data_IF_184863079593
#
_entry.id   IF_184863079593
#
_cell.length_a   1.000
_cell.length_b   1.000
_cell.length_c   1.000
_cell.angle_alpha   90.00
_cell.angle_beta   90.00
_cell.angle_gamma   90.00
#
_symmetry.space_group_name_H-M   'P 1'
#
loop_
_entity.id
_entity.type
_entity.pdbx_description
1 polymer ?
#
# COMPACT_ATOMS: atom_id res chain seq x y z
N UNK A 1 -13.54 -6.90 20.52
CA UNK A 1 -12.01 -6.36 20.85
C UNK A 1 -11.42 -5.09 20.81
N UNK A 2 -10.57 -4.16 21.56
CA UNK A 2 -9.85 -3.45 21.30
C UNK A 2 -9.13 -3.39 21.09
N UNK A 3 -8.80 -2.50 19.62
CA UNK A 3 -7.73 -2.62 18.60
C UNK A 3 -6.69 -1.02 18.58
N UNK A 4 -5.59 -1.01 18.32
CA UNK A 4 -5.04 0.00 17.94
C UNK A 4 -4.57 0.18 16.49
N UNK A 5 -5.01 0.72 15.76
CA UNK A 5 -4.55 0.45 14.47
C UNK A 5 -3.50 1.92 14.01
N UNK A 6 -2.58 1.43 13.42
CA UNK A 6 -1.69 2.60 13.11
C UNK A 6 -1.69 2.55 11.59
N UNK A 7 -1.28 3.91 11.10
CA UNK A 7 -1.56 4.08 10.08
C UNK A 7 -0.37 5.33 9.60
N UNK A 8 0.78 4.83 8.47
CA UNK A 8 1.72 5.30 7.58
C UNK A 8 1.61 6.80 7.27
N UNK A 9 1.94 7.99 7.65
CA UNK A 9 1.46 9.16 6.96
C UNK A 9 1.15 9.57 5.85
N UNK A 10 2.28 9.24 5.35
CA UNK A 10 3.56 9.18 3.92
C UNK A 10 2.72 8.84 2.65
N UNK A 11 1.63 9.75 2.13
CA UNK A 11 0.47 9.58 1.04
C UNK A 11 -0.27 9.00 1.48
N UNK A 12 -1.63 8.81 0.36
CA UNK A 12 -2.98 9.22 0.84
C UNK A 12 -3.31 7.69 0.62
N UNK A 13 -2.54 6.78 -0.02
CA UNK A 13 -2.44 5.46 -0.32
C UNK A 13 -2.93 4.78 0.72
N UNK A 14 -1.87 5.39 1.59
CA UNK A 14 -2.11 4.43 3.62
C UNK A 14 -3.61 4.59 3.99
N UNK A 15 -3.61 6.19 4.12
CA UNK A 15 -4.85 6.18 4.54
C UNK A 15 -6.35 6.38 3.83
N UNK A 16 -6.65 5.88 2.58
CA UNK A 16 -7.18 5.59 1.70
C UNK A 16 -8.06 3.77 1.96
N UNK A 17 -7.04 2.78 1.78
CA UNK A 17 -6.90 1.80 2.08
C UNK A 17 -7.15 1.17 3.80
N UNK A 18 -6.63 2.12 4.54
CA UNK A 18 -6.71 1.39 5.88
C UNK A 18 -7.91 2.40 6.13
N UNK A 19 -8.65 3.07 5.62
CA UNK A 19 -10.25 3.24 5.97
C UNK A 19 -11.40 2.01 5.84
N UNK A 20 -10.63 1.28 4.78
CA UNK A 20 -11.85 0.37 4.52
C UNK A 20 -11.76 -1.00 5.29
N UNK A 21 -10.33 -0.84 6.14
CA UNK A 21 -9.89 -1.94 6.74
C UNK A 21 -10.39 -0.89 8.13
N UNK A 22 -10.70 -0.13 8.59
CA UNK A 22 -11.42 0.70 9.83
C UNK A 22 -12.61 0.53 9.34
N UNK A 23 -13.76 0.53 8.84
CA UNK A 23 -14.54 0.29 8.30
C UNK A 23 -15.60 -0.94 8.65
N UNK A 24 -14.62 -2.12 7.76
CA UNK A 24 -14.96 -3.42 8.46
C UNK A 24 -14.59 -3.76 10.21
N UNK A 25 -13.64 -3.39 10.66
CA UNK A 25 -13.39 -3.61 12.08
C UNK A 25 -14.65 -2.73 13.24
N UNK A 26 -14.97 -1.67 12.60
CA UNK A 26 -15.99 -0.82 13.20
C UNK A 26 -17.38 -1.67 13.04
N UNK A 27 -17.60 -2.19 11.53
CA UNK A 27 -19.12 -2.26 11.41
C UNK A 27 -18.76 -4.29 12.15
N UNK A 28 -17.71 -5.19 12.86
CA UNK A 28 -18.50 -6.03 13.54
C UNK A 28 -17.65 -5.64 14.54
N UNK A 29 -17.71 -4.57 15.40
CA UNK A 29 -18.11 -4.05 16.83
C UNK A 29 -17.09 -4.22 17.51
N UNK A 30 -15.57 -3.60 16.95
CA UNK A 30 -14.32 -3.50 17.25
C UNK A 30 -14.30 -2.18 18.01
N UNK A 31 -13.81 -1.97 19.26
CA UNK A 31 -13.20 -0.61 19.56
C UNK A 31 -11.79 -0.15 18.90
N UNK A 32 -11.49 0.85 18.33
CA UNK A 32 -10.43 1.39 17.41
C UNK A 32 -10.05 2.89 18.17
N UNK A 33 -8.98 2.66 18.55
CA UNK A 33 -7.86 4.00 18.71
C UNK A 33 -7.35 3.68 17.11
N UNK A 34 -7.03 4.70 16.70
CA UNK A 34 -6.16 5.25 15.15
C UNK A 34 -5.05 6.23 15.73
N UNK A 35 -3.93 5.18 15.28
CA UNK A 35 -2.29 6.24 15.52
C UNK A 35 -2.33 6.42 14.30
N UNK A 36 -2.21 8.15 13.49
CA UNK A 36 -1.48 8.44 12.12
C UNK A 36 -0.95 9.76 12.13
N UNK A 37 0.03 9.95 11.46
CA UNK A 37 0.94 11.08 10.87
C UNK A 37 0.44 11.99 9.71
N UNK A 38 0.76 13.23 9.62
CA UNK A 38 0.45 14.00 8.77
C UNK A 38 -1.03 14.51 8.46
N UNK A 39 -0.50 14.28 7.08
CA UNK A 39 -1.62 14.45 5.88
C UNK A 39 -3.06 13.08 5.70
N UNK A 40 -2.39 12.37 6.52
CA UNK A 40 -4.15 11.24 6.76
C UNK A 40 -4.28 10.98 7.83
N UNK A 41 -3.74 12.07 8.86
CA UNK A 41 -4.97 12.17 9.97
C UNK A 41 -6.03 13.38 10.20
N UNK A 42 -5.85 14.08 9.37
CA UNK A 42 -6.94 14.95 9.42
C UNK A 42 -7.82 13.96 7.99
N UNK A 43 -7.75 13.35 7.37
CA UNK A 43 -8.29 12.81 6.44
C UNK A 43 -8.96 11.37 7.33
N UNK A 44 -8.31 10.65 8.40
CA UNK A 44 -9.26 9.99 8.80
C UNK A 44 -10.08 10.40 10.08
N UNK A 45 -9.54 11.24 10.53
CA UNK A 45 -10.23 12.27 11.66
C UNK A 45 -11.66 12.57 11.59
N UNK A 46 -11.86 13.49 9.75
CA UNK A 46 -12.84 13.30 9.28
C UNK A 46 -14.00 12.26 8.75
N UNK A 47 -13.08 11.27 8.28
CA UNK A 47 -14.14 9.94 7.82
C UNK A 47 -14.52 9.09 8.96
N UNK A 48 -13.96 9.19 9.94
CA UNK A 48 -14.10 8.21 11.36
C UNK A 48 -14.84 9.03 12.24
N UNK A 49 -15.12 10.22 12.09
CA UNK A 49 -15.66 11.50 12.92
C UNK A 49 -16.97 10.42 13.61
N UNK A 50 -16.60 10.57 15.31
CA UNK A 50 -17.77 9.90 16.36
C UNK A 50 -17.77 8.32 16.33
N UNK A 51 -17.07 7.80 15.73
CA UNK A 51 -17.00 5.89 15.60
C UNK A 51 -15.59 5.82 15.88
N UNK A 52 -14.83 6.22 15.83
CA UNK A 52 -13.11 6.25 16.50
C UNK A 52 -12.67 7.34 17.08
N UNK A 53 -11.49 7.06 17.88
CA UNK A 53 -10.86 8.26 18.46
C UNK A 53 -9.36 7.92 17.38
N UNK A 54 -9.10 9.20 16.88
CA UNK A 54 -7.82 9.24 15.58
C UNK A 54 -7.24 10.20 16.83
N UNK A 55 -5.58 9.75 16.87
CA UNK A 55 -4.52 10.30 17.56
C UNK A 55 -3.19 10.61 16.59
N UNK A 56 -3.04 11.80 16.15
CA UNK A 56 -1.80 12.41 15.61
C UNK A 56 -1.01 12.07 16.19
N UNK A 57 0.23 11.43 15.90
CA UNK A 57 1.69 10.43 16.01
C UNK A 57 2.76 11.74 14.86
N UNK A 58 3.52 11.67 15.77
CA UNK A 58 5.09 12.04 14.68
C UNK A 58 5.33 11.03 13.84
N UNK A 59 5.33 11.29 12.53
CA UNK A 59 5.71 9.66 11.54
C UNK A 59 7.35 10.44 11.22
N UNK A 60 7.78 9.51 10.74
CA UNK A 60 8.60 9.82 10.04
C UNK A 60 8.52 10.28 8.54
N UNK A 61 9.69 11.80 8.39
CA UNK A 61 9.43 12.28 6.92
C UNK A 61 9.94 11.89 5.85
N UNK A 62 9.80 11.73 4.68
CA UNK A 62 10.86 11.62 3.74
C UNK A 62 10.29 12.76 2.27
N UNK A 63 11.70 13.07 2.35
CA UNK A 63 12.03 14.52 1.48
C UNK A 63 12.49 13.98 -0.29
N UNK A 64 12.00 14.38 -1.26
CA UNK A 64 12.29 14.27 -2.59
C UNK A 64 12.71 15.69 -2.96
N UNK A 65 13.90 15.62 -3.88
CA UNK A 65 14.00 16.28 -5.22
C UNK A 65 13.86 15.98 -6.08
N UNK A 66 12.93 16.83 -6.64
CA UNK A 66 12.13 16.26 -8.02
C UNK A 66 11.26 14.56 -7.45
N UNK A 67 11.70 13.52 -8.34
CA UNK A 67 11.27 12.51 -8.30
C UNK A 67 11.88 11.77 -7.70
N UNK A 68 13.31 11.96 -7.22
CA UNK A 68 14.26 11.28 -6.14
C UNK A 68 13.92 11.74 -4.85
N UNK A 69 14.51 10.75 -4.01
CA UNK A 69 14.35 10.28 -2.66
C UNK A 69 15.77 10.91 -1.89
N UNK A 70 15.83 11.58 -1.32
CA UNK A 70 17.01 12.91 -0.79
C UNK A 70 16.77 11.84 0.43
N UNK A 71 17.76 11.00 0.99
CA UNK A 71 17.92 10.43 1.51
C UNK A 71 18.89 11.30 3.14
N UNK A 72 19.83 12.38 2.77
CA UNK A 72 20.31 13.27 3.07
C UNK A 72 19.51 14.11 3.89
N UNK A 73 19.01 14.78 3.15
CA UNK A 73 18.09 15.59 3.84
C UNK A 73 16.85 15.02 4.78
N UNK A 74 16.41 13.49 4.24
CA UNK A 74 15.09 12.90 5.33
C UNK A 74 15.96 12.69 6.54
N UNK A 75 16.91 12.27 6.82
CA UNK A 75 17.35 11.85 7.69
C UNK A 75 17.54 12.96 8.41
N UNK A 76 18.44 14.14 8.09
CA UNK A 76 19.11 15.38 8.83
C UNK A 76 17.47 16.00 9.21
N UNK A 77 16.21 16.09 8.51
CA UNK A 77 14.77 16.43 9.13
C UNK A 77 14.63 15.48 10.08
N UNK A 78 14.22 14.42 9.79
CA UNK A 78 14.08 13.90 10.98
C UNK A 78 15.09 13.73 12.85
N UNK A 79 16.14 14.15 12.43
CA UNK A 79 16.76 14.21 13.57
C UNK A 79 16.86 15.58 13.96
N UNK A 80 16.67 16.67 13.07
CA UNK A 80 15.96 17.75 13.96
C UNK A 80 14.63 18.08 14.79
N UNK A 81 13.71 17.10 13.87
CA UNK A 81 12.07 17.06 14.32
C UNK A 81 12.12 15.61 15.89
N UNK A 82 13.46 15.26 15.88
CA UNK A 82 13.30 13.95 16.92
C UNK A 82 12.68 14.33 18.09
N UNK A 83 13.13 15.84 18.98
CA UNK A 83 12.74 15.81 20.21
C UNK A 83 11.62 16.42 20.35
N UNK A 84 10.98 16.71 19.66
CA UNK A 84 9.58 17.42 20.06
C UNK A 84 8.91 16.24 19.40
N UNK A 85 8.64 15.49 18.41
CA UNK A 85 8.13 14.29 18.06
C UNK A 85 8.63 13.19 18.49
N UNK A 86 9.35 12.44 19.60
CA UNK A 86 9.03 12.05 20.61
C UNK A 86 8.73 12.03 22.15
N UNK A 87 8.39 13.44 22.28
CA UNK A 87 7.20 14.03 23.19
C UNK A 87 6.65 13.61 22.79
N UNK A 88 5.48 14.14 21.77
CA UNK A 88 4.58 14.20 21.18
C UNK A 88 3.96 12.62 21.24
N UNK A 89 4.58 11.44 20.97
CA UNK A 89 4.37 10.26 20.72
C UNK A 89 4.56 9.69 22.43
N UNK A 90 5.90 9.87 23.36
CA UNK A 90 5.68 9.35 24.61
C UNK A 90 4.46 9.93 25.40
N UNK A 91 3.57 10.96 25.17
CA UNK A 91 2.71 11.71 25.45
C UNK A 91 1.23 10.48 25.07
N UNK A 92 1.17 10.23 23.80
CA UNK A 92 0.22 9.61 23.14
C UNK A 92 0.30 8.41 23.60
N UNK A 93 1.67 7.93 23.61
CA UNK A 93 1.84 6.27 24.38
C UNK A 93 1.57 6.42 25.67
N UNK A 94 1.76 6.98 26.39
CA UNK A 94 1.26 7.15 27.91
C UNK A 94 -0.38 7.47 27.98
N UNK A 95 -0.65 7.79 27.19
CA UNK A 95 -2.79 8.04 27.46
C UNK A 95 -3.24 6.77 26.79
N UNK A 96 -2.43 6.05 25.99
CA UNK A 96 -3.18 4.85 25.05
C UNK A 96 -3.02 3.84 26.28
N UNK A 97 -1.37 3.94 27.17
CA UNK A 97 -1.38 2.58 28.06
C UNK A 97 -2.21 2.82 29.51
N UNK A 98 -2.64 3.93 29.61
CA UNK A 98 -3.73 4.30 30.79
C UNK A 98 -4.85 4.34 30.59
N UNK A 99 -5.22 4.61 29.12
CA UNK A 99 -7.12 4.77 28.86
C UNK A 99 -7.65 3.89 27.81
N UNK A 100 -6.79 2.96 27.45
CA UNK A 100 -7.09 1.71 26.22
C UNK A 100 -6.64 0.64 26.55
N UNK A 101 -7.25 -0.08 27.52
CA UNK A 101 -6.65 -1.51 27.38
C UNK A 101 -6.96 -2.34 26.04
N UNK A 102 -5.83 -2.22 25.12
CA UNK A 102 -5.78 -2.69 24.03
C UNK A 102 -5.54 -4.45 23.84
N UNK A 103 -6.64 -5.08 23.11
CA UNK A 103 -6.25 -6.82 22.99
C UNK A 103 -5.43 -7.11 21.98
N UNK A 104 -5.26 -6.14 20.92
CA UNK A 104 -4.07 -6.71 19.70
C UNK A 104 -4.05 -5.43 19.07
N UNK A 105 -2.60 -5.10 18.04
CA UNK A 105 -2.55 -3.83 16.85
C UNK A 105 -2.75 -4.59 15.61
N UNK A 106 -3.01 -3.54 14.98
CA UNK A 106 -3.06 -3.70 13.59
C UNK A 106 -2.08 -2.62 12.71
N UNK A 107 -1.05 -2.62 12.23
CA UNK A 107 -0.34 -1.70 11.35
C UNK A 107 0.02 -1.90 9.90
N UNK A 108 -0.77 -0.38 9.48
CA UNK A 108 -0.33 -0.39 8.26
C UNK A 108 1.31 0.62 8.17
N UNK A 109 2.04 -0.43 8.11
CA UNK A 109 3.44 -0.31 7.79
C UNK A 109 4.06 1.12 9.07
N UNK A 110 3.10 1.18 10.00
CA UNK A 110 3.57 2.22 10.97
C UNK A 110 4.32 1.58 12.24
N UNK A 111 5.13 1.76 12.54
CA UNK A 111 6.45 1.85 13.39
C UNK A 111 5.86 1.89 14.67
N UNK A 112 5.14 2.99 15.34
CA UNK A 112 4.57 3.38 16.60
C UNK A 112 3.93 2.57 17.21
N UNK A 113 2.67 2.35 16.46
CA UNK A 113 1.93 0.71 16.63
C UNK A 113 2.92 -0.10 17.03
N UNK A 114 3.92 -0.75 16.21
CA UNK A 114 4.90 -1.64 16.36
C UNK A 114 5.61 -1.63 18.31
N UNK A 115 6.08 -0.27 17.88
CA UNK A 115 6.74 -0.09 19.47
C UNK A 115 5.83 -0.50 20.52
N UNK A 116 4.09 0.30 20.64
CA UNK A 116 3.02 0.04 21.17
C UNK A 116 3.16 -1.37 21.80
N UNK A 117 2.80 -2.56 20.62
CA UNK A 117 2.83 -3.94 20.58
C UNK A 117 3.72 -4.14 21.26
N UNK A 118 4.96 -4.01 20.72
CA UNK A 118 6.06 -4.81 21.74
C UNK A 118 6.14 -4.48 23.29
N UNK A 119 6.05 -3.16 23.66
CA UNK A 119 6.02 -3.18 24.59
C UNK A 119 4.98 -3.44 26.21
N UNK A 120 3.99 -3.64 25.34
CA UNK A 120 2.75 -4.07 26.02
C UNK A 120 2.50 -5.56 25.95
N UNK A 121 3.28 -5.89 24.68
CA UNK A 121 3.58 -7.52 24.84
C UNK A 121 2.49 -8.11 23.79
N UNK A 122 1.68 -7.37 23.14
CA UNK A 122 0.40 -7.33 22.28
C UNK A 122 0.38 -8.24 20.55
N UNK A 123 -0.31 -9.09 20.53
CA UNK A 123 0.00 -9.11 18.99
C UNK A 123 -0.41 -8.08 18.20
N UNK A 124 0.80 -8.62 16.74
CA UNK A 124 0.57 -7.25 16.00
C UNK A 124 0.02 -8.00 14.64
N UNK A 125 -0.61 -7.40 13.69
CA UNK A 125 -1.13 -7.84 12.76
C UNK A 125 -0.91 -6.51 11.28
N UNK A 126 0.70 -7.04 10.73
CA UNK A 126 0.66 -6.29 9.79
C UNK A 126 -0.32 -6.16 8.59
N UNK A 127 -0.65 -5.19 7.98
CA UNK A 127 -1.22 -5.44 6.74
C UNK A 127 -0.33 -3.96 5.41
N UNK A 128 0.16 -4.15 4.54
CA UNK A 128 0.57 -3.51 4.28
C UNK A 128 1.08 -4.29 2.20
N UNK A 129 1.69 -3.35 1.88
CA UNK A 129 2.34 -4.13 0.30
C UNK A 129 3.72 -3.93 0.54
N UNK A 130 4.43 -2.95 1.22
CA UNK A 130 6.03 -2.87 1.57
C UNK A 130 6.34 -4.63 2.00
N UNK A 131 5.95 -5.38 2.80
CA UNK A 131 6.37 -6.92 3.31
C UNK A 131 6.45 -7.48 2.12
N UNK A 132 6.32 -7.38 0.51
CA UNK A 132 6.24 -8.05 -0.53
C UNK A 132 7.52 -8.24 -0.55
N UNK A 133 8.90 -7.28 -0.50
CA UNK A 133 10.30 -7.13 -0.92
C UNK A 133 11.13 -8.12 -0.11
N UNK A 134 10.53 -8.33 1.34
CA UNK A 134 10.84 -9.03 2.26
C UNK A 134 10.42 -10.17 2.59
N UNK A 135 9.06 -10.75 2.39
CA UNK A 135 8.45 -12.02 2.57
C UNK A 135 7.97 -13.03 1.31
N UNK A 136 8.59 -12.41 0.21
CA UNK A 136 8.29 -13.09 -1.17
C UNK A 136 9.63 -13.86 -1.76
N UNK A 137 9.91 -14.76 -2.97
CA UNK A 137 10.91 -14.79 -3.34
C UNK A 137 10.23 -14.07 -4.84
N UNK A 138 11.44 -12.95 -5.22
CA UNK A 138 11.32 -12.65 -7.10
C UNK A 138 11.95 -13.30 -8.05
N UNK A 139 11.30 -13.36 -9.12
CA UNK A 139 12.02 -13.71 -10.50
C UNK A 139 13.24 -12.86 -10.49
N UNK A 140 14.36 -13.11 -11.82
CA UNK A 140 15.67 -12.44 -11.26
C UNK A 140 15.27 -10.79 -12.39
N UNK A 141 14.18 -11.14 -12.94
CA UNK A 141 13.80 -9.62 -13.64
C UNK A 141 13.11 -8.76 -13.02
N UNK A 142 12.77 -8.82 -11.47
CA UNK A 142 11.47 -8.41 -10.56
C UNK A 142 12.74 -7.55 -9.64
N UNK A 143 13.92 -8.25 -9.20
CA UNK A 143 14.62 -8.21 -8.02
C UNK A 143 16.32 -7.84 -8.54
N UNK A 144 16.89 -6.81 -8.08
CA UNK A 144 18.12 -6.82 -8.29
C UNK A 144 18.92 -7.30 -6.81
N UNK A 145 18.52 -8.37 -6.68
CA UNK A 145 18.99 -8.69 -5.03
C UNK A 145 20.92 -8.62 -4.67
N UNK A 146 21.54 -8.50 -5.90
CA UNK A 146 22.57 -8.10 -6.01
C UNK A 146 23.11 -6.56 -5.29
N UNK A 147 22.31 -5.67 -5.84
CA UNK A 147 22.70 -4.42 -5.78
C UNK A 147 22.68 -3.80 -4.02
N UNK A 148 23.33 -3.59 -3.35
CA UNK A 148 23.40 -2.69 -2.16
C UNK A 148 21.94 -1.77 -1.52
N UNK A 149 21.80 -1.48 -2.85
CA UNK A 149 20.80 -0.26 -2.22
C UNK A 149 19.68 -1.06 -2.44
N UNK A 150 19.36 -1.74 -3.26
CA UNK A 150 17.98 -3.17 -2.90
C UNK A 150 18.07 -4.01 -1.51
N UNK A 151 18.97 -4.51 -1.26
CA UNK A 151 19.36 -4.89 0.17
C UNK A 151 19.21 -4.16 1.39
N UNK A 152 19.61 -2.91 1.36
CA UNK A 152 19.48 -1.80 2.44
C UNK A 152 17.52 -1.40 2.51
N UNK A 153 16.81 -1.44 0.90
CA UNK A 153 15.57 -1.38 1.29
C UNK A 153 15.02 -2.79 2.03
N UNK A 154 15.71 -3.94 1.70
CA UNK A 154 14.80 -5.36 2.19
C UNK A 154 15.29 -5.40 3.55
N UNK A 155 16.42 -4.67 4.16
CA UNK A 155 16.24 -4.89 5.46
C UNK A 155 15.47 -3.46 6.05
N UNK A 156 15.34 -2.26 5.48
CA UNK A 156 14.55 -0.82 6.07
C UNK A 156 12.98 -1.89 6.18
N UNK A 157 12.66 -2.44 5.44
CA UNK A 157 11.30 -3.11 5.69
C UNK A 157 10.94 -3.49 6.61
N UNK A 158 12.50 -4.97 6.85
CA UNK A 158 12.42 -6.11 7.31
C UNK A 158 12.49 -5.59 8.73
N UNK A 159 13.30 -4.74 9.70
CA UNK A 159 13.62 -3.53 10.35
C UNK A 159 12.13 -2.96 10.97
N UNK A 160 11.18 -2.51 10.41
CA UNK A 160 10.38 -1.30 10.51
C UNK A 160 8.89 -2.10 11.52
N UNK A 161 8.73 -3.77 10.98
CA UNK A 161 7.78 -4.62 11.87
C UNK A 161 8.34 -5.74 12.06
N UNK A 162 9.11 -5.94 12.63
CA UNK A 162 9.85 -6.96 12.55
C UNK A 162 8.81 -8.10 13.35
N UNK A 163 8.95 -9.48 13.79
CA UNK A 163 8.13 -10.07 14.39
C UNK A 163 6.63 -10.18 15.06
N UNK A 164 6.13 -9.84 13.47
CA UNK A 164 4.42 -9.53 13.73
C UNK A 164 3.83 -10.98 13.58
N UNK A 165 2.43 -10.98 14.52
CA UNK A 165 1.74 -12.18 14.78
C UNK A 165 1.32 -12.65 13.20
N UNK A 166 1.09 -11.88 12.33
CA UNK A 166 1.08 -12.16 10.85
C UNK A 166 1.17 -10.91 9.78
N UNK A 167 1.08 -11.37 8.56
CA UNK A 167 1.66 -10.65 7.69
C UNK A 167 0.30 -10.71 6.66
N UNK A 168 0.21 -9.60 6.00
CA UNK A 168 -1.54 -9.42 5.44
C UNK A 168 -1.05 -8.64 4.11
N UNK A 169 -0.27 -9.27 3.02
CA UNK A 169 0.75 -8.35 2.12
C UNK A 169 -0.55 -8.34 1.09
N UNK A 170 -0.83 -7.16 0.87
CA UNK A 170 -1.65 -6.87 -0.21
C UNK A 170 -0.78 -6.36 -1.58
N UNK A 171 -1.29 -7.66 -2.76
CA UNK A 171 -0.82 -7.41 -4.08
C UNK A 171 -1.61 -7.81 -5.14
N UNK A 172 -1.70 -7.39 -6.19
CA UNK A 172 -1.83 -7.76 -7.68
C UNK A 172 -1.44 -8.59 -8.15
N UNK A 173 -0.31 -9.35 -7.96
CA UNK A 173 0.88 -10.50 -8.23
C UNK A 173 1.06 -10.91 -7.27
N UNK A 174 0.95 -12.51 -7.55
CA UNK A 174 1.30 -13.12 -6.36
C UNK A 174 2.34 -14.26 -6.21
N UNK A 175 3.92 -13.69 -6.10
CA UNK A 175 5.33 -14.69 -5.81
C UNK A 175 5.10 -15.28 -5.01
N UNK A 176 6.27 -16.28 -5.01
CA UNK A 176 6.12 -17.88 -3.78
C UNK A 176 6.24 -16.94 -2.58
N UNK A 177 5.70 -17.58 -1.66
CA UNK A 177 5.63 -16.73 -0.32
C UNK A 177 7.19 -17.58 0.44
N UNK A 178 7.98 -16.79 0.79
CA UNK A 178 9.35 -17.88 1.51
C UNK A 178 9.25 -17.55 2.96
N UNK A 179 8.48 -16.62 3.27
CA UNK A 179 8.30 -16.83 5.23
C UNK A 179 6.81 -17.44 5.97
N UNK A 180 7.42 -17.78 6.87
CA UNK A 180 6.08 -18.19 7.65
C UNK A 180 4.83 -16.91 8.42
N UNK A 181 3.93 -17.24 7.95
CA UNK A 181 3.09 -16.32 9.05
C UNK A 181 2.41 -15.09 7.80
N UNK A 182 2.21 -15.62 6.52
CA UNK A 182 2.58 -14.73 5.64
C UNK A 182 1.40 -14.97 4.80
N UNK A 183 0.47 -13.85 4.47
CA UNK A 183 -0.71 -14.20 3.40
C UNK A 183 -0.30 -13.53 2.66
N UNK A 184 -0.34 -13.40 1.04
CA UNK A 184 -1.08 -12.63 0.10
C UNK A 184 -2.84 -12.76 -0.37
N UNK A 185 -3.06 -11.22 -0.15
CA UNK A 185 -4.49 -10.73 -0.29
C UNK A 185 -4.48 -9.85 -1.30
N UNK A 186 -5.63 -9.73 -2.39
CA UNK A 186 -5.34 -9.02 -3.60
C UNK A 186 -5.57 -7.95 -2.81
N UNK A 187 -5.62 -6.41 -4.15
CA UNK A 187 -5.68 -5.37 -3.54
C UNK A 187 -6.62 -4.52 -2.76
N UNK A 188 -6.34 -3.30 -1.57
CA UNK A 188 -7.49 -3.43 -0.91
C UNK A 188 -8.08 -2.25 -1.83
N UNK A 189 -9.43 -2.21 -1.87
CA UNK A 189 -9.94 -1.31 -2.76
C UNK A 189 -11.70 -0.57 -1.51
N UNK A 190 -11.32 0.66 -2.10
CA UNK A 190 -12.37 1.10 -1.88
C UNK A 190 -13.92 1.14 -2.34
N UNK A 191 -14.82 0.99 -1.45
CA UNK A 191 -16.03 1.10 -1.82
C UNK A 191 -16.44 1.61 -3.82
N UNK A 192 -15.89 2.82 -3.63
CA UNK A 192 -15.97 4.16 -5.00
C UNK A 192 -15.59 2.56 -5.77
N UNK A 193 -14.12 2.09 -5.86
CA UNK A 193 -14.00 1.29 -7.07
C UNK A 193 -14.52 0.03 -7.15
N UNK A 194 -14.95 -0.64 -5.66
CA UNK A 194 -15.71 -1.55 -6.17
C UNK A 194 -17.23 -1.76 -7.20
N UNK A 195 -17.69 -0.96 -6.78
CA UNK A 195 -18.82 0.08 -7.39
C UNK A 195 -19.02 0.48 -8.37
N UNK A 196 -17.50 0.70 -8.92
CA UNK A 196 -17.25 1.69 -10.43
C UNK A 196 -17.25 0.59 -11.33
N UNK A 197 -18.11 0.79 -12.40
CA UNK A 197 -18.03 0.16 -14.21
C UNK A 197 -17.24 0.77 -14.92
N UNK A 198 -16.13 -0.21 -15.80
CA UNK A 198 -15.35 0.28 -16.60
C UNK A 198 -16.51 0.96 -17.83
N UNK A 199 -15.88 2.18 -18.41
CA UNK A 199 -16.27 2.60 -19.60
C UNK A 199 -15.40 3.69 -20.03
N UNK A 200 -14.47 2.82 -20.97
CA UNK A 200 -13.76 3.13 -21.98
C UNK A 200 -14.00 4.66 -22.66
N UNK A 201 -13.31 5.73 -22.21
CA UNK A 201 -13.04 6.72 -22.81
C UNK A 201 -12.07 7.24 -23.48
N UNK A 202 -12.27 8.76 -23.90
CA UNK A 202 -10.80 9.27 -24.22
C UNK A 202 -9.51 9.75 -24.38
N UNK A 203 -9.95 10.09 -22.71
CA UNK A 203 -8.95 10.82 -21.69
C UNK A 203 -7.91 9.90 -21.34
N UNK A 204 -6.26 10.47 -20.89
CA UNK A 204 -5.85 9.76 -19.95
C UNK A 204 -5.26 10.75 -18.56
N UNK A 205 -5.46 9.73 -17.95
CA UNK A 205 -5.63 10.18 -16.35
C UNK A 205 -3.98 10.17 -16.22
N UNK A 206 -4.02 11.65 -15.25
CA UNK A 206 -2.24 11.67 -15.10
C UNK A 206 -2.47 11.79 -13.45
N UNK A 207 -1.87 11.50 -12.38
CA UNK A 207 -1.70 11.59 -11.50
C UNK A 207 -0.24 11.34 -10.71
N UNK A 208 0.16 12.99 -10.36
CA UNK A 208 1.27 13.05 -9.80
C UNK A 208 1.00 13.37 -8.27
N UNK A 209 2.13 12.59 -7.69
CA UNK A 209 2.55 13.17 -5.70
C UNK A 209 2.73 14.18 -5.42
N UNK A 210 3.51 14.71 -6.36
CA UNK A 210 4.46 15.79 -6.10
C UNK A 210 4.23 17.32 -6.86
N UNK A 211 3.87 17.80 -6.38
CA UNK A 211 3.25 19.47 -7.40
C UNK A 211 4.58 20.34 -7.78
N UNK A 212 5.69 20.18 -7.24
CA UNK A 212 7.14 20.97 -7.35
C UNK A 212 7.35 20.91 -9.07
N UNK A 213 6.98 19.26 -9.51
CA UNK A 213 7.24 18.92 -11.08
C UNK A 213 6.00 19.75 -11.77
N UNK A 214 5.15 20.26 -11.55
CA UNK A 214 3.94 20.47 -12.34
C UNK A 214 3.72 20.97 -13.96
N UNK A 215 4.93 22.03 -13.71
CA UNK A 215 5.02 22.88 -14.96
C UNK A 215 5.59 22.08 -15.98
N UNK A 216 6.70 21.40 -15.44
CA UNK A 216 7.53 20.52 -16.25
C UNK A 216 6.70 18.98 -17.14
N UNK A 217 5.83 18.58 -15.80
CA UNK A 217 4.79 18.21 -16.32
C UNK A 217 4.11 18.59 -17.96
N UNK A 218 2.95 20.06 -17.53
CA UNK A 218 2.05 20.13 -18.23
C UNK A 218 3.11 20.36 -19.27
N UNK A 219 3.98 21.34 -19.46
CA UNK A 219 4.77 21.52 -20.78
C UNK A 219 5.36 19.98 -21.82
N UNK A 220 5.01 18.88 -20.84
CA UNK A 220 5.36 18.24 -21.54
C UNK A 220 3.73 17.22 -22.25
N UNK A 221 3.17 17.37 -21.68
CA UNK A 221 1.50 16.69 -22.05
C UNK A 221 1.15 17.62 -22.82
N UNK A 222 1.24 18.86 -23.12
CA UNK A 222 1.00 20.08 -23.80
C UNK A 222 1.46 19.78 -25.67
N UNK A 223 2.66 19.12 -25.30
CA UNK A 223 3.15 18.52 -26.78
C UNK A 223 2.80 17.26 -27.41
N UNK A 224 1.58 16.50 -26.51
CA UNK A 224 0.53 15.17 -27.20
C UNK A 224 -0.84 15.91 -27.44
N UNK A 225 -1.05 15.22 -28.90
CA UNK A 225 -2.24 15.50 -29.43
C UNK A 225 -4.03 15.00 -28.08
N UNK A 226 -3.44 14.54 -27.30
CA UNK A 226 -4.99 13.60 -26.03
C UNK A 226 -5.14 14.79 -25.60
N UNK A 227 -6.30 14.36 -25.22
CA UNK A 227 -6.63 15.39 -23.75
C UNK A 227 -6.40 14.37 -22.73
N UNK A 228 -5.93 15.01 -21.32
CA UNK A 228 -5.12 14.76 -20.01
C UNK A 228 -6.38 15.29 -19.07
N UNK A 229 -6.64 14.17 -18.03
CA UNK A 229 -7.24 14.83 -16.89
C UNK A 229 -5.91 14.57 -15.86
N UNK A 230 -5.42 15.71 -15.10
CA UNK A 230 -4.48 15.84 -14.02
C UNK A 230 -4.26 15.95 -12.78
N UNK A 231 -4.50 14.90 -12.41
CA UNK A 231 -4.65 15.16 -10.49
C UNK A 231 -3.37 15.79 -9.74
N UNK A 232 -3.07 16.18 -8.92
CA UNK A 232 -1.92 16.20 -7.60
C UNK A 232 -0.89 17.56 -8.12
N UNK A 233 -1.49 18.09 -9.31
CA UNK A 233 -0.36 19.33 -9.74
C UNK A 233 -0.17 20.54 -8.72
N UNK A 234 -1.26 20.42 -8.00
CA UNK A 234 -1.76 21.96 -7.11
C UNK A 234 -1.91 23.11 -7.55
N UNK A 235 -2.56 22.92 -8.94
CA UNK A 235 -3.39 23.86 -10.07
C UNK A 235 -4.63 23.12 -9.85
N UNK A 236 -5.63 24.06 -10.53
CA UNK A 236 -7.24 23.69 -11.15
C UNK A 236 -7.52 25.08 -12.72
N UNK A 237 -8.03 23.83 -13.36
CA UNK A 237 -8.21 24.70 -14.73
C UNK A 237 -7.66 23.84 -15.72
N UNK A 238 -8.28 24.73 -16.88
CA UNK A 238 -7.74 23.96 -18.62
C UNK A 238 -6.52 24.55 -18.89
N UNK A 239 -5.81 24.21 -19.31
CA UNK A 239 -4.25 24.55 -19.75
C UNK A 239 -3.40 23.63 -21.22
N UNK A 240 -4.57 24.20 -22.11
CA UNK A 240 -4.49 23.76 -23.89
C UNK A 240 -5.24 22.56 -23.71
N UNK A 241 -4.50 21.56 -23.46
CA UNK A 241 -5.10 20.09 -23.70
C UNK A 241 -4.94 19.24 -21.93
N UNK A 242 -4.45 19.43 -21.11
CA UNK A 242 -4.76 19.25 -19.94
C UNK A 242 -5.56 20.30 -19.22
N UNK A 243 -6.98 19.37 -18.12
CA UNK A 243 -7.32 19.54 -17.39
C UNK A 243 -6.88 19.63 -16.17
N UNK A 244 -6.16 20.59 -14.79
CA UNK A 244 -6.12 20.33 -13.98
C UNK A 244 -7.02 20.23 -12.61
N UNK A 245 -6.96 19.20 -12.18
CA UNK A 245 -8.46 18.67 -11.60
C UNK A 245 -7.99 18.76 -9.73
N UNK A 246 -8.77 19.33 -9.13
CA UNK A 246 -8.58 19.37 -7.66
C UNK A 246 -9.39 18.00 -7.03
N UNK A 247 -8.56 17.99 -6.28
CA UNK A 247 -8.80 16.45 -5.35
C UNK A 247 -10.14 16.50 -5.29
N UNK A 248 -10.64 15.10 -5.69
CA UNK A 248 -12.03 14.84 -5.17
C UNK A 248 -11.78 13.55 -5.16
N UNK A 249 -12.23 12.74 -4.37
CA UNK A 249 -12.40 11.10 -3.93
C UNK A 249 -13.60 10.87 -5.39
N UNK A 250 -14.82 11.11 -5.29
CA UNK A 250 -15.97 10.76 -6.50
C UNK A 250 -15.10 11.01 -7.97
N UNK A 251 -14.80 12.36 -8.27
CA UNK A 251 -14.81 12.61 -9.33
C UNK A 251 -13.18 11.99 -9.81
N UNK A 252 -12.01 11.83 -9.00
CA UNK A 252 -11.00 10.57 -9.28
C UNK A 252 -10.98 9.40 -10.03
N UNK A 253 -12.28 8.63 -8.93
CA UNK A 253 -12.91 7.29 -9.62
C UNK A 253 -13.47 7.43 -10.96
N UNK A 254 -13.97 8.46 -11.29
CA UNK A 254 -15.17 8.29 -12.39
C UNK A 254 -14.23 8.34 -13.29
N UNK A 255 -12.73 9.24 -12.87
CA UNK A 255 -12.24 9.74 -14.46
C UNK A 255 -11.17 8.68 -14.49
N UNK A 256 -10.98 8.00 -13.55
CA UNK A 256 -10.06 6.70 -13.67
C UNK A 256 -11.06 5.61 -14.39
N UNK A 257 -11.93 5.38 -13.92
CA UNK A 257 -13.02 4.56 -14.82
C UNK A 257 -13.07 4.35 -15.68
N UNK A 258 -13.38 5.98 -16.52
CA UNK A 258 -14.08 5.88 -17.71
C UNK A 258 -12.28 6.93 -18.64
N UNK A 259 -10.70 6.62 -17.93
CA UNK A 259 -9.42 7.09 -18.28
C UNK A 259 -9.11 5.97 -19.80
N UNK A 260 -8.90 6.43 -21.19
CA UNK A 260 -7.98 5.33 -21.95
C UNK A 260 -6.95 4.43 -21.42
N UNK A 261 -6.28 5.48 -19.99
CA UNK A 261 -5.03 4.91 -19.59
C UNK A 261 -4.57 6.07 -18.64
N UNK A 262 -3.47 5.05 -17.93
CA UNK A 262 -3.06 6.35 -16.81
C UNK A 262 -1.55 6.42 -16.85
N UNK A 263 -1.04 7.92 -16.93
CA UNK A 263 0.19 7.98 -16.29
C UNK A 263 0.34 8.19 -14.59
N UNK A 264 1.07 7.50 -13.90
CA UNK A 264 1.39 7.54 -12.48
C UNK A 264 2.41 7.47 -12.14
N UNK A 265 2.78 7.67 -10.71
CA UNK A 265 4.06 7.27 -9.92
C UNK A 265 3.46 5.53 -9.60
N UNK A 266 4.64 5.21 -8.90
CA UNK A 266 4.55 3.58 -8.88
C UNK A 266 3.82 3.27 -7.50
N UNK A 267 3.28 4.47 -6.73
CA UNK A 267 2.28 4.28 -5.73
C UNK A 267 1.15 2.96 -5.96
N UNK A 268 1.35 1.79 -5.24
CA UNK A 268 0.70 0.80 -4.98
C UNK A 268 -0.96 0.69 -4.87
N UNK A 269 -1.44 1.66 -4.35
CA UNK A 269 -3.06 1.33 -4.35
C UNK A 269 -3.89 2.08 -5.53
N UNK A 270 -3.08 3.00 -6.06
CA UNK A 270 -3.79 3.52 -7.54
C UNK A 270 -3.59 2.12 -8.53
N UNK A 271 -2.37 1.83 -8.56
CA UNK A 271 -2.25 0.78 -9.50
C UNK A 271 -2.89 -0.53 -9.27
N UNK A 272 -3.03 -0.86 -8.08
CA UNK A 272 -4.30 -1.83 -7.64
C UNK A 272 -5.66 -1.31 -8.32
N UNK A 273 -6.05 -0.48 -8.05
CA UNK A 273 -7.17 0.44 -8.85
C UNK A 273 -7.71 0.78 -9.85
N UNK A 274 -6.40 0.79 -10.48
CA UNK A 274 -6.66 0.58 -11.85
C UNK A 274 -6.13 -0.88 -12.66
N UNK A 275 -5.81 -1.69 -11.85
CA UNK A 275 -5.70 -3.15 -12.53
C UNK A 275 -7.25 -3.74 -12.11
N UNK A 276 -7.66 -3.36 -11.03
CA UNK A 276 -9.25 -4.18 -10.57
C UNK A 276 -10.12 -3.56 -11.98
N UNK A 277 -10.13 -2.21 -12.50
CA UNK A 277 -10.93 -1.52 -13.59
C UNK A 277 -10.70 -1.84 -14.68
N UNK A 278 -9.23 -2.98 -15.16
CA UNK A 278 -8.49 -3.03 -16.55
C UNK A 278 -8.11 -1.95 -16.95
N UNK A 279 -7.76 -0.68 -16.50
CA UNK A 279 -7.11 0.62 -17.10
C UNK A 279 -5.31 0.14 -17.06
N UNK A 280 -5.25 0.22 -18.63
CA UNK A 280 -3.82 0.22 -18.22
C UNK A 280 -2.82 1.65 -17.78
N UNK A 281 -1.63 1.29 -17.61
CA UNK A 281 -1.21 2.24 -16.57
C UNK A 281 0.35 2.41 -17.50
N UNK A 282 0.82 3.34 -17.27
CA UNK A 282 2.57 3.71 -17.21
C UNK A 282 2.93 4.10 -15.33
N UNK A 283 3.27 3.61 -15.52
CA UNK A 283 4.24 3.61 -14.10
C UNK A 283 5.84 4.50 -14.01
N UNK A 284 6.06 5.56 -13.02
CA UNK A 284 7.01 5.98 -13.26
C UNK A 284 7.47 6.13 -11.69
N UNK A 285 8.23 5.04 -10.90
CA UNK A 285 8.19 5.08 -10.03
C UNK A 285 9.55 5.95 -9.46
N UNK A 286 8.89 6.61 -8.00
CA UNK A 286 10.25 7.50 -7.84
C UNK A 286 11.60 6.79 -7.37
N UNK A 287 12.90 6.83 -7.97
CA UNK A 287 13.83 5.91 -7.90
C UNK A 287 14.47 5.86 -6.82
N UNK A 288 14.94 4.77 -6.13
CA UNK A 288 15.36 4.43 -4.58
C UNK A 288 14.50 3.70 -3.71
N UNK A 289 12.75 4.33 -4.27
CA UNK A 289 11.78 3.30 -3.67
C UNK A 289 11.14 1.97 -4.10
N UNK A 290 11.95 1.11 -3.71
CA UNK A 290 11.74 -0.26 -4.72
C UNK A 290 10.86 -1.46 -4.58
N UNK A 291 9.98 -0.98 -3.36
CA UNK A 291 8.21 -1.48 -3.76
C UNK A 291 7.87 -0.98 -4.95
N UNK A 292 8.02 0.29 -5.17
CA UNK A 292 7.50 0.77 -6.42
C UNK A 292 7.80 0.60 -7.47
N UNK A 293 9.30 0.24 -7.88
CA UNK A 293 9.91 -0.55 -9.16
C UNK A 293 9.88 -1.72 -9.08
N UNK A 294 9.55 -2.54 -8.19
CA UNK A 294 9.36 -3.61 -7.72
C UNK A 294 7.47 -3.88 -8.37
N UNK A 295 6.56 -2.92 -8.02
CA UNK A 295 5.16 -3.25 -8.46
C UNK A 295 4.79 -2.33 -9.74
N UNK A 296 6.38 -1.60 -10.56
CA UNK A 296 6.32 -1.48 -11.85
C UNK A 296 6.63 -2.24 -12.81
N UNK A 297 7.61 -3.30 -12.59
CA UNK A 297 8.12 -4.15 -13.38
C UNK A 297 6.80 -5.76 -13.29
N UNK A 298 6.79 -5.58 -11.93
CA UNK A 298 5.41 -6.94 -12.41
C UNK A 298 4.26 -6.39 -13.11
N UNK A 299 4.18 -4.73 -12.96
CA UNK A 299 2.96 -4.52 -13.78
C UNK A 299 2.72 -4.82 -15.26
N UNK A 300 4.51 -4.47 -15.65
CA UNK A 300 4.84 -4.50 -17.21
C UNK A 300 5.01 -6.05 -17.18
N UNK A 301 5.46 -7.06 -16.62
CA UNK A 301 5.79 -8.02 -16.76
C UNK A 301 4.22 -8.92 -16.81
N UNK A 302 3.36 -8.85 -16.53
CA UNK A 302 2.27 -9.30 -16.42
C UNK A 302 1.35 -8.82 -17.86
N UNK A 303 1.89 -7.62 -18.12
CA UNK A 303 1.40 -7.13 -19.57
C UNK A 303 -0.03 -6.02 -19.11
N UNK A 304 -0.20 -5.56 -18.40
CA UNK A 304 -1.01 -4.82 -17.41
C UNK A 304 -0.05 -3.00 -17.73
N UNK A 305 0.66 -2.79 -18.10
CA UNK A 305 1.07 -1.59 -18.34
C UNK A 305 2.65 -1.68 -18.48
N UNK A 306 3.26 -0.25 -18.67
CA UNK A 306 4.55 -0.38 -18.68
C UNK A 306 5.68 0.07 -17.34
N UNK A 307 6.60 0.60 -17.49
CA UNK A 307 7.64 1.16 -16.79
C UNK A 307 8.35 2.41 -17.48
N UNK A 308 8.51 3.26 -16.77
CA UNK A 308 9.59 4.67 -17.16
C UNK A 308 10.57 4.52 -16.70
N UNK A 309 11.25 5.32 -16.64
CA UNK A 309 12.34 6.06 -15.67
C UNK A 309 12.38 7.18 -15.25
N UNK A 310 11.57 8.26 -16.55
CA UNK A 310 11.02 9.52 -17.00
C UNK A 310 9.92 9.90 -17.36
N UNK A 311 9.66 11.59 -17.01
CA UNK A 311 7.93 11.89 -18.21
C UNK A 311 8.72 12.16 -19.16
N UNK A 312 8.43 11.46 -19.92
CA UNK A 312 8.82 12.14 -21.36
C UNK A 312 7.48 12.05 -22.63
N UNK A 313 7.47 12.92 -23.26
CA UNK A 313 6.80 12.78 -24.36
C UNK A 313 6.67 11.68 -25.19
N UNK A 314 7.20 11.42 -26.04
CA UNK A 314 7.53 9.76 -26.43
C UNK A 314 7.69 9.31 -26.32
N UNK A 315 7.76 8.78 -24.67
CA UNK A 315 7.49 7.62 -23.86
C UNK A 315 6.44 7.58 -23.57
N UNK A 316 5.10 8.66 -23.55
CA UNK A 316 3.80 8.49 -23.36
C UNK A 316 3.24 8.39 -24.40
N UNK A 317 3.10 8.91 -25.67
CA UNK A 317 3.20 8.65 -26.70
C UNK A 317 2.79 6.71 -27.18
N UNK A 318 4.11 6.08 -27.14
CA UNK A 318 4.18 5.26 -27.44
C UNK A 318 3.36 4.30 -26.11
N UNK A 319 3.16 4.49 -25.18
CA UNK A 319 2.52 3.41 -24.44
C UNK A 319 1.50 4.14 -24.71
N UNK A 320 0.74 5.57 -24.76
CA UNK A 320 -1.24 5.51 -25.34
C UNK A 320 -1.25 4.71 -26.04
N UNK A 321 -0.22 4.19 -27.29
CA UNK A 321 -0.70 3.95 -28.95
C UNK A 321 -0.85 2.22 -28.48
N UNK A 322 0.30 1.84 -27.60
CA UNK A 322 0.28 0.56 -27.35
C UNK A 322 -0.87 0.04 -26.28
N UNK A 323 -1.72 0.68 -25.08
CA UNK A 323 -2.52 0.89 -24.67
C UNK A 323 -3.28 -0.73 -24.62
N UNK A 324 -4.04 -0.14 -25.96
CA UNK A 324 -5.22 -1.10 -26.29
C UNK A 324 -4.28 -3.04 -26.14
N UNK A 325 -3.08 -3.25 -26.15
CA UNK A 325 -2.38 -4.61 -26.11
C UNK A 325 -2.39 -4.95 -24.42
N UNK A 326 -2.55 -3.68 -23.68
CA UNK A 326 -2.23 -4.06 -22.13
C UNK A 326 -3.94 -3.93 -21.58
N UNK A 327 -5.06 -3.32 -22.51
CA UNK A 327 -5.93 -3.42 -22.30
C UNK A 327 -6.52 -5.11 -21.84
N UNK A 328 -6.06 -5.40 -23.44
CA UNK A 328 -6.47 -6.76 -23.44
C UNK A 328 -6.02 -8.31 -22.77
N UNK A 329 -4.50 -7.90 -22.30
CA UNK A 329 -4.01 -8.52 -21.10
C UNK A 329 -4.72 -8.39 -19.63
N UNK A 330 -5.35 -7.46 -19.66
CA UNK A 330 -5.87 -6.87 -18.42
C UNK A 330 -7.39 -7.75 -18.26
N UNK A 331 -7.92 -8.35 -19.43
CA UNK A 331 -9.16 -8.67 -19.46
C UNK A 331 -9.03 -9.83 -18.89
N UNK A 332 -7.92 -10.59 -18.59
CA UNK A 332 -7.49 -12.10 -17.97
C UNK A 332 -7.35 -11.30 -16.40
N UNK A 333 -7.22 -10.62 -16.12
CA UNK A 333 -7.25 -10.15 -14.82
C UNK A 333 -8.68 -10.46 -13.86
N UNK A 334 -8.88 -11.20 -12.98
CA UNK A 334 -10.41 -11.63 -12.16
C UNK A 334 -9.95 -10.53 -11.05
N UNK A 335 -11.04 -9.08 -11.24
CA UNK A 335 -11.08 -8.34 -10.47
C UNK A 335 -11.97 -9.13 -9.13
N UNK A 336 -11.04 -8.94 -7.65
CA UNK A 336 -11.63 -9.46 -6.73
C UNK A 336 -12.29 -8.26 -5.53
N UNK A 337 -12.86 -8.48 -4.93
CA UNK A 337 -13.37 -7.64 -3.67
C UNK A 337 -12.26 -8.06 -2.51
N UNK A 338 -12.45 -7.61 -1.29
CA UNK A 338 -12.40 -7.20 -0.34
C UNK A 338 -12.36 -8.16 0.92
N UNK A 339 -13.41 -9.21 0.40
CA UNK A 339 -13.58 -10.58 1.37
C UNK A 339 -12.91 -11.33 1.61
N UNK A 340 -12.24 -11.82 0.65
CA UNK A 340 -10.83 -12.64 1.47
C UNK A 340 -9.77 -11.76 2.27
N UNK A 341 -9.38 -10.25 2.26
CA UNK A 341 -9.02 -9.62 3.13
C UNK A 341 -9.53 -10.00 4.16
N UNK A 342 -11.15 -9.55 4.59
CA UNK A 342 -11.75 -9.61 5.62
C UNK A 342 -11.61 -10.69 6.45
N UNK A 343 -11.88 -12.25 5.49
CA UNK A 343 -11.91 -13.40 6.45
C UNK A 343 -10.55 -13.74 6.98
N UNK A 344 -9.32 -13.42 6.34
CA UNK A 344 -8.19 -13.64 6.83
C UNK A 344 -7.97 -12.69 7.82
N UNK A 345 -7.77 -11.46 8.38
CA UNK A 345 -8.11 -10.42 9.35
C UNK A 345 -9.10 -10.87 10.51
N UNK A 346 -10.53 -11.49 10.20
CA UNK A 346 -11.73 -11.62 11.25
C UNK A 346 -11.03 -13.02 11.93
N UNK A 347 -10.61 -14.01 11.25
CA UNK A 347 -9.45 -15.49 11.52
C UNK A 347 -8.47 -15.30 12.72
N UNK A 348 -7.24 -14.08 12.08
CA UNK A 348 -6.56 -13.89 12.94
C UNK A 348 -7.18 -13.12 14.26
N UNK A 349 -7.94 -12.32 14.05
CA UNK A 349 -8.30 -11.48 15.20
C UNK A 349 -9.08 -12.99 16.12
N UNK A 350 -9.38 -13.95 15.73
CA UNK A 350 -10.67 -14.46 16.22
C UNK A 350 -9.16 -15.67 17.33
N UNK A 351 -8.05 -16.64 16.46
CA UNK A 351 -7.30 -16.78 17.32
C UNK A 351 -6.73 -16.18 18.16
N UNK A 352 -6.34 -14.61 18.16
CA UNK A 352 -5.64 -13.79 19.11
C UNK A 352 -7.24 -13.62 20.38
N UNK A 353 -8.21 -13.94 19.94
CA UNK A 353 -8.92 -13.92 20.92
C UNK A 353 -8.85 -14.94 21.89
N UNK A 354 -8.89 -16.05 21.03
CA UNK A 354 -8.93 -17.69 21.40
C UNK A 354 -7.47 -17.89 22.71
N UNK A 355 -6.56 -16.65 23.06
CA UNK A 355 -4.98 -17.22 22.84
C UNK A 355 -3.95 -17.99 22.23
N UNK A 356 -4.54 -18.41 20.99
CA UNK A 356 -4.04 -19.34 20.18
C UNK A 356 -2.97 -18.80 19.66
N UNK A 357 -1.85 -19.75 19.04
CA UNK A 357 -0.57 -19.37 18.50
C UNK A 357 -0.74 -18.75 16.99
N UNK A 358 0.04 -17.93 16.45
CA UNK A 358 0.00 -17.42 14.68
C UNK A 358 -0.18 -18.44 13.92
N UNK A 359 -1.05 -18.60 13.35
CA UNK A 359 -0.68 -19.73 12.18
C UNK A 359 0.30 -19.45 10.88
N UNK A 360 0.98 -20.60 10.79
CA UNK A 360 1.13 -20.01 9.83
C UNK A 360 0.70 -20.28 8.28
N UNK A 361 0.01 -20.81 8.07
CA UNK A 361 -1.64 -20.69 6.90
C UNK A 361 -2.29 -20.26 7.20
N UNK A 362 -3.15 -19.11 6.71
CA UNK A 362 -4.92 -18.77 6.82
C UNK A 362 -5.80 -20.13 6.50
N UNK A 363 -6.66 -21.00 6.64
CA UNK A 363 -7.65 -21.77 6.54
C UNK A 363 -8.53 -20.71 5.95
N UNK A 364 -8.84 -19.71 6.00
CA UNK A 364 -10.27 -18.72 5.86
C UNK A 364 -11.49 -19.21 4.74
N UNK A 365 -12.58 -19.64 4.52
CA UNK A 365 -13.16 -20.39 3.16
C UNK A 365 -12.73 -19.50 1.97
N UNK A 366 -12.63 -18.25 2.02
CA UNK A 366 -12.75 -17.10 1.11
C UNK A 366 -11.07 -17.56 0.29
N UNK A 367 -10.03 -18.41 0.85
CA UNK A 367 -8.67 -19.16 0.23
C UNK A 367 -9.06 -20.34 -0.66
N UNK A 368 -10.06 -20.91 0.01
CA UNK A 368 -10.22 -22.53 -1.05
C UNK A 368 -10.72 -22.47 -2.15
N UNK A 369 -11.51 -20.83 -3.09
CA UNK A 369 -11.94 -20.48 -4.47
C UNK A 369 -10.38 -19.75 -4.73
N UNK A 370 -9.10 -19.77 -4.33
CA UNK A 370 -7.86 -19.41 -4.63
C UNK A 370 -7.06 -19.80 -5.41
N UNK A 371 -7.24 -21.34 -4.74
CA UNK A 371 -6.24 -22.34 -5.41
C UNK A 371 -6.65 -22.77 -6.77
N UNK A 372 -7.97 -23.00 -7.14
CA UNK A 372 -8.35 -23.44 -8.80
C UNK A 372 -8.46 -22.00 -9.65
N UNK A 373 -7.85 -20.76 -9.45
CA UNK A 373 -7.35 -19.42 -10.29
C UNK A 373 -6.30 -19.00 -10.72
N UNK A 374 -5.68 -19.76 -9.76
CA UNK A 374 -3.81 -19.43 -10.49
C UNK A 374 -3.61 -20.07 -10.90
N UNK A 375 -4.31 -20.84 -11.62
CA UNK A 375 -3.50 -22.30 -12.49
C UNK A 375 -3.48 -21.88 -14.00
N UNK A 376 -4.02 -20.20 -14.55
CA UNK A 376 -3.72 -19.86 -15.69
C UNK A 376 -2.27 -18.55 -15.48
N UNK A 377 -1.50 -18.48 -14.28
CA UNK A 377 -0.42 -17.90 -14.29
C UNK A 377 0.95 -18.68 -14.07
N UNK A 378 2.07 -18.23 -15.28
CA UNK A 378 2.98 -19.20 -15.19
C UNK A 378 3.86 -19.29 -13.99
N UNK A 379 4.21 -20.19 -13.42
CA UNK A 379 4.60 -20.49 -11.80
C UNK A 379 3.56 -20.22 -10.81
N UNK A 380 2.04 -20.74 -10.87
CA UNK A 380 1.59 -20.73 -9.63
C UNK A 380 1.63 -21.52 -8.49
N UNK A 381 1.78 -20.85 -7.66
CA UNK A 381 1.58 -21.08 -6.03
C UNK A 381 1.73 -22.50 -5.42
N UNK A 382 2.60 -23.50 -5.79
CA UNK A 382 3.02 -24.37 -5.03
C UNK A 382 3.34 -23.64 -3.65
N UNK A 383 2.91 -24.16 -2.92
CA UNK A 383 3.63 -23.36 -1.24
C UNK A 383 4.78 -24.60 -0.88
N UNK A 384 5.72 -24.60 -1.81
CA UNK A 384 6.83 -24.53 -1.32
C UNK A 384 7.47 -24.22 -0.02
N UNK A 385 7.32 -24.18 1.26
CA UNK A 385 7.85 -24.03 1.98
C UNK A 385 9.12 -24.33 2.11
N UNK A 386 10.23 -24.04 1.30
CA UNK A 386 11.31 -24.71 1.26
C UNK A 386 12.79 -24.07 2.16
N UNK A 387 12.78 -24.98 2.88
CA UNK A 387 13.47 -24.86 4.36
C UNK A 387 14.93 -23.85 4.68
N UNK A 388 15.19 -23.40 3.51
CA UNK A 388 16.26 -22.47 3.18
C UNK A 388 16.20 -20.73 3.76
N UNK A 389 15.18 -20.76 4.80
CA UNK A 389 15.16 -19.19 5.46
C UNK A 389 14.88 -19.39 6.51
N UNK A 390 15.96 -19.63 7.50
CA UNK A 390 15.95 -19.32 8.84
C UNK A 390 15.40 -18.29 8.88
N UNK A 391 13.95 -18.31 10.40
CA UNK A 391 13.46 -17.10 10.12
C UNK A 391 14.40 -15.79 11.08
N UNK A 392 15.26 -15.56 10.64
CA UNK A 392 15.96 -14.24 11.87
C UNK A 392 15.09 -13.47 12.23
N UNK A 393 13.46 -13.92 12.27
CA UNK A 393 12.65 -12.86 12.91
C UNK A 393 12.64 -13.64 13.95
N UNK A 394 13.78 -13.50 14.53
CA UNK A 394 13.13 -14.73 16.37
C UNK A 394 12.26 -14.26 16.79
N UNK A 395 11.41 -15.41 17.37
CA UNK A 395 10.09 -15.40 17.77
C UNK A 395 10.63 -14.91 19.49
N UNK A 396 10.51 -13.57 19.79
CA UNK A 396 10.69 -13.71 21.28
C UNK A 396 9.50 -14.08 21.94
N UNK A 397 9.09 -15.10 22.55
CA UNK A 397 8.52 -15.67 23.45
C UNK A 397 7.01 -14.73 23.93
N UNK A 398 7.99 -13.57 23.67
CA UNK A 398 7.11 -12.65 24.81
C UNK A 398 6.16 -11.87 24.27
N UNK A 399 5.71 -12.26 22.82
CA UNK A 399 5.08 -11.60 21.77
C UNK A 399 3.77 -12.91 21.59
N UNK A 400 3.80 -14.03 22.31
CA UNK A 400 3.05 -15.07 22.29
C UNK A 400 2.03 -15.20 23.74
N UNK A 401 1.30 -14.21 23.80
CA UNK A 401 0.18 -13.92 24.75
C UNK A 401 1.08 -13.16 26.22
N UNK A 402 -0.24 -12.74 27.11
CA UNK A 402 -0.02 -12.44 28.43
C UNK A 402 0.11 -13.51 29.42
N UNK A 403 0.83 -14.00 30.29
CA UNK A 403 0.77 -15.01 31.48
C UNK A 403 -0.56 -14.25 32.23
N UNK A 404 -2.05 -14.78 32.60
CA UNK A 404 -3.14 -14.56 33.54
C UNK A 404 -2.37 -14.33 34.40
#
# INVERSE_FOLDING_TARGET
MRIIYGVVGEGMGHATRSRVILEHLLAAGHEIVVVVSGRAHAFLTQKLAGRARVEEIHGLHLKFEGNDLDLSESILSNLKLMPEGLGKNLGVFADLVRGFDADAVVSDFESFAWWFARWQKLPLISIDNMQVLNRCRHDDFASDDESFAYRLAKFAVKAKLPGAYHYLVSSFFFPPVKKPRTTLVPPILRPEILAAKREPGEHVLVYQTAAANADALLTTLQKLPQRFKAYGTGRTGVFGNVECCPFSETAFVDDLRTARCVVAGGGYSLMGEAVHLHVPMLSIPIQGQYEQELNARYLQRLGYGRQADVVDADVIADFITAAPEMQHALERYVPRDNSMLFGCLDELLRHIGLDEPPPDALTAPSMAHWEGDVAGLPGAVQAAISDDGADDDVTDPAMLGRPR
#
